data_IF_870194439779
#
_entry.id   IF_870194439779
#
_cell.length_a   1.000
_cell.length_b   1.000
_cell.length_c   1.000
_cell.angle_alpha   90.00
_cell.angle_beta   90.00
_cell.angle_gamma   90.00
#
_symmetry.space_group_name_H-M   'P 1'
#
loop_
_entity.id
_entity.type
_entity.pdbx_description
1 polymer ?
#
# COMPACT_ATOMS: atom_id res chain seq x y z
N UNK A 1 2.65 3.18 7.64
CA UNK A 1 3.07 2.21 6.57
C UNK A 1 2.51 0.69 7.12
N UNK A 2 3.05 0.12 8.38
CA UNK A 2 2.25 -1.35 8.52
C UNK A 2 0.88 -1.22 8.54
N UNK A 3 0.07 -0.09 9.07
CA UNK A 3 -1.34 0.02 8.79
C UNK A 3 -1.93 -0.21 7.37
N UNK A 4 -0.97 0.68 6.52
CA UNK A 4 -1.65 0.69 5.07
C UNK A 4 -1.17 -0.82 4.37
N UNK A 5 -0.41 -1.58 4.43
CA UNK A 5 -0.52 -2.90 4.29
C UNK A 5 -1.37 -3.70 4.70
N UNK A 6 -1.33 -3.35 6.18
CA UNK A 6 -3.19 -4.28 6.79
C UNK A 6 -3.83 -4.09 6.29
N UNK A 7 -4.13 -2.85 6.05
CA UNK A 7 -5.44 -2.67 5.13
C UNK A 7 -5.77 -3.04 4.16
N UNK A 8 -4.76 -2.84 3.07
CA UNK A 8 -4.47 -3.42 1.67
C UNK A 8 -4.73 -4.95 1.79
N UNK A 9 -4.28 -5.36 3.02
CA UNK A 9 -4.21 -6.89 3.34
C UNK A 9 -5.92 -7.55 3.60
N UNK A 10 -6.82 -6.82 4.39
CA UNK A 10 -8.17 -6.54 5.14
C UNK A 10 -8.75 -6.32 3.14
N UNK A 11 -8.62 -5.29 2.65
CA UNK A 11 -9.28 -5.20 1.51
C UNK A 11 -9.41 -6.39 0.38
N UNK A 12 -7.81 -6.79 -0.04
CA UNK A 12 -7.99 -7.85 -0.55
C UNK A 12 -8.08 -8.76 -0.61
N UNK A 13 -8.36 -9.48 0.76
CA UNK A 13 -8.91 -10.38 1.70
C UNK A 13 -10.17 -10.45 1.42
N UNK A 14 -11.27 -9.38 1.69
CA UNK A 14 -12.19 -9.37 1.39
C UNK A 14 -12.64 -9.59 -0.38
N UNK A 15 -12.01 -9.56 -1.36
CA UNK A 15 -12.53 -9.17 -2.70
C UNK A 15 -12.03 -10.58 -3.26
N UNK A 16 -11.15 -11.39 -2.61
CA UNK A 16 -10.87 -12.66 -3.01
C UNK A 16 -12.13 -13.44 -2.60
N UNK A 17 -12.47 -13.26 -1.35
CA UNK A 17 -14.05 -14.01 -0.91
C UNK A 17 -15.05 -13.81 -1.25
N UNK A 18 -15.28 -12.58 -2.63
CA UNK A 18 -16.29 -11.74 -2.67
C UNK A 18 -16.48 -11.50 -4.33
N UNK A 19 -15.37 -11.50 -4.90
CA UNK A 19 -15.42 -11.28 -6.12
C UNK A 19 -15.02 -12.68 -7.05
N UNK A 20 -15.87 -13.03 -7.69
CA UNK A 20 -15.71 -14.13 -8.91
C UNK A 20 -14.59 -14.09 -9.48
N UNK A 21 -13.09 -15.27 -9.34
CA UNK A 21 -12.20 -15.17 -9.81
C UNK A 21 -12.07 -16.31 -10.59
N UNK A 22 -10.49 -16.54 -11.52
CA UNK A 22 -9.71 -17.21 -11.76
C UNK A 22 -9.16 -18.12 -10.97
N UNK A 23 -8.99 -19.54 -10.55
CA UNK A 23 -7.80 -19.73 -9.55
C UNK A 23 -6.38 -19.18 -10.07
N UNK A 24 -6.19 -19.02 -11.12
CA UNK A 24 -4.94 -18.28 -11.51
C UNK A 24 -4.58 -17.19 -10.64
N UNK A 25 -5.59 -16.15 -10.74
CA UNK A 25 -5.73 -14.94 -10.16
C UNK A 25 -5.74 -14.95 -8.68
N UNK A 26 -6.69 -15.66 -8.27
CA UNK A 26 -6.29 -16.17 -6.67
C UNK A 26 -5.04 -16.36 -6.04
N UNK A 27 -4.80 -17.67 -6.76
CA UNK A 27 -2.93 -17.86 -6.42
C UNK A 27 -1.95 -17.08 -6.66
N UNK A 28 -2.57 -16.12 -7.34
CA UNK A 28 -1.25 -14.34 -7.05
C UNK A 28 -1.76 -13.84 -6.17
N UNK A 29 -2.48 -13.54 -6.08
CA UNK A 29 -3.44 -12.76 -4.33
C UNK A 29 -2.71 -13.57 -3.03
N UNK A 30 -3.32 -15.28 -2.77
CA UNK A 30 -2.88 -15.33 -1.57
C UNK A 30 -1.81 -15.34 -1.34
N UNK A 31 -1.33 -15.25 0.00
CA UNK A 31 -0.13 -15.52 0.92
C UNK A 31 0.96 -14.26 0.41
N UNK A 32 0.17 -13.15 -0.43
CA UNK A 32 1.17 -12.17 -0.57
C UNK A 32 1.57 -10.94 0.74
N UNK A 33 2.84 -10.76 0.88
CA UNK A 33 2.81 -10.04 1.86
C UNK A 33 2.77 -8.77 0.64
N UNK A 34 1.65 -7.09 1.22
CA UNK A 34 1.71 -6.00 0.45
C UNK A 34 3.04 -5.01 0.99
N UNK A 35 3.65 -5.17 1.17
CA UNK A 35 5.17 -4.58 1.52
C UNK A 35 5.91 -3.86 0.18
N UNK A 36 5.75 -4.79 -0.86
CA UNK A 36 6.04 -4.35 -2.05
C UNK A 36 4.92 -3.17 -2.96
N UNK A 37 4.88 -2.07 -2.76
CA UNK A 37 4.05 -0.82 -3.29
C UNK A 37 3.97 -1.11 -4.46
N UNK A 38 4.49 -1.64 -5.38
CA UNK A 38 4.94 -1.55 -6.88
C UNK A 38 4.24 -2.68 -7.28
N UNK A 39 4.16 -3.78 -6.74
CA UNK A 39 3.53 -4.98 -7.33
C UNK A 39 2.08 -4.70 -6.42
N UNK A 40 2.15 -4.63 -5.28
CA UNK A 40 0.40 -3.72 -4.91
C UNK A 40 -0.38 -3.09 -5.86
N UNK A 41 0.43 -2.22 -6.30
CA UNK A 41 -0.31 -1.36 -7.64
C UNK A 41 -0.48 -2.17 -8.28
N UNK A 42 0.02 -3.10 -9.26
CA UNK A 42 0.42 -3.60 -10.15
C UNK A 42 -0.77 -4.96 -10.03
N UNK A 43 -1.40 -5.07 -9.13
CA UNK A 43 -2.04 -6.86 -8.79
C UNK A 43 -3.46 -5.62 -8.96
N UNK A 44 -3.78 -4.60 -7.79
CA UNK A 44 -5.01 -3.78 -7.98
C UNK A 44 -5.07 -3.65 -9.47
N UNK A 45 -4.56 -2.99 -9.62
CA UNK A 45 -4.90 -2.08 -10.90
C UNK A 45 -5.35 -3.72 -12.34
N UNK A 46 -4.54 -4.56 -12.29
CA UNK A 46 -4.94 -5.47 -13.37
C UNK A 46 -6.16 -6.71 -13.02
N UNK A 47 -6.26 -6.82 -11.94
CA UNK A 47 -6.85 -7.92 -11.27
C UNK A 47 -8.05 -6.88 -11.02
N UNK A 48 -8.22 -5.89 -10.32
CA UNK A 48 -9.73 -5.36 -9.91
C UNK A 48 -9.58 -4.14 -10.37
N UNK A 49 -9.07 -3.77 -10.93
CA UNK A 49 -9.21 -1.95 -11.84
C UNK A 49 -8.78 -0.82 -10.43
N UNK A 50 -8.70 -1.51 -9.53
CA UNK A 50 -8.45 -0.10 -8.51
C UNK A 50 -7.06 0.23 -9.12
N UNK A 51 -7.30 2.05 -8.85
CA UNK A 51 -5.73 2.59 -8.87
C UNK A 51 -5.60 3.21 -8.09
N UNK A 52 -4.58 2.66 -7.07
CA UNK A 52 -4.18 3.35 -5.90
C UNK A 52 -3.39 4.69 -6.18
N UNK A 53 -2.79 4.42 -7.11
CA UNK A 53 -1.90 5.69 -7.80
C UNK A 53 -2.58 7.19 -8.37
N UNK A 54 -3.85 7.32 -8.37
CA UNK A 54 -5.10 8.23 -8.98
C UNK A 54 -4.58 9.22 -8.27
N UNK A 55 -4.05 10.49 -8.95
CA UNK A 55 -4.02 11.66 -8.43
C UNK A 55 -2.39 12.10 -8.11
N UNK A 56 -1.86 11.00 -8.29
CA UNK A 56 -0.01 11.28 -7.36
C UNK A 56 0.60 10.90 -9.28
N UNK A 57 1.22 11.94 -9.27
CA UNK A 57 2.75 11.83 -10.35
C UNK A 57 3.42 10.73 -9.91
N UNK A 58 4.26 10.49 -10.70
CA UNK A 58 5.02 9.39 -11.05
C UNK A 58 6.59 9.93 -10.30
N UNK A 59 6.64 10.67 -9.60
CA UNK A 59 8.19 11.63 -9.02
C UNK A 59 7.54 11.25 -7.88
N UNK A 60 6.05 11.62 -7.11
CA UNK A 60 5.99 11.17 -5.90
C UNK A 60 5.34 9.30 -5.30
N UNK A 61 5.21 8.91 -6.62
CA UNK A 61 4.72 7.66 -6.47
C UNK A 61 6.35 6.76 -6.44
N UNK A 62 7.43 7.09 -7.42
CA UNK A 62 8.62 6.38 -7.12
C UNK A 62 9.20 6.72 -5.85
N UNK A 63 9.47 8.40 -5.40
CA UNK A 63 9.46 8.30 -3.98
C UNK A 63 8.58 7.08 -3.00
N UNK A 64 7.47 7.16 -2.95
CA UNK A 64 7.08 6.44 -1.85
C UNK A 64 7.55 5.35 -2.05
N UNK A 65 7.54 4.08 -3.26
CA UNK A 65 8.07 3.29 -3.67
C UNK A 65 9.47 2.97 -2.48
N UNK A 66 10.10 4.17 -2.63
CA UNK A 66 11.71 3.94 -1.91
C UNK A 66 11.42 4.12 -0.81
N UNK A 67 10.86 4.78 -0.16
CA UNK A 67 10.63 4.61 1.40
C UNK A 67 9.64 3.48 1.94
N UNK A 68 8.98 2.62 1.16
CA UNK A 68 8.55 1.52 1.51
C UNK A 68 9.65 0.72 1.60
N UNK A 69 10.31 -0.01 0.51
CA UNK A 69 11.75 -0.23 0.36
C UNK A 69 12.45 0.29 2.05
N UNK A 70 12.93 1.03 2.25
CA UNK A 70 13.59 1.55 3.28
C UNK A 70 12.88 1.41 4.76
N UNK A 71 11.68 1.49 4.70
CA UNK A 71 11.29 0.60 5.57
C UNK A 71 12.14 -1.14 6.02
N UNK A 72 11.71 -1.93 5.26
CA UNK A 72 12.53 -3.20 5.09
C UNK A 72 13.13 -2.75 5.95
N UNK A 73 14.40 -2.00 5.45
CA UNK A 73 15.79 -2.01 5.98
C UNK A 73 15.98 -1.46 7.29
N UNK A 74 14.80 -0.45 8.08
CA UNK A 74 14.87 -0.03 9.37
C UNK A 74 14.24 -1.03 10.15
N UNK A 75 13.38 -2.13 9.82
CA UNK A 75 12.89 -3.30 10.09
C UNK A 75 13.61 -4.41 10.91
N UNK A 76 14.28 -4.65 9.52
CA UNK A 76 14.92 -5.76 9.49
C UNK A 76 17.05 -5.67 9.76
N UNK A 77 17.53 -4.76 9.31
CA UNK A 77 18.78 -4.53 8.54
C UNK A 77 19.18 -2.98 9.42
N UNK A 78 18.34 -2.70 10.89
CA UNK A 78 18.96 -1.46 11.71
C UNK A 78 18.98 -0.27 11.32
N UNK A 79 18.61 -0.14 9.73
CA UNK A 79 18.51 0.96 9.20
C UNK A 79 19.98 1.05 8.10
N UNK A 80 20.87 -0.24 8.15
CA UNK A 80 21.72 -0.13 7.08
C UNK A 80 21.45 -0.48 5.98
N UNK A 81 21.80 -0.10 4.70
CA UNK A 81 21.44 0.21 3.31
C UNK A 81 22.36 -1.25 2.89
N UNK A 82 21.92 -2.69 2.19
CA UNK A 82 21.90 -3.68 2.28
C UNK A 82 22.01 -3.73 0.87
N UNK A 83 22.67 -4.80 -0.41
CA UNK A 83 22.78 -4.80 -1.45
C UNK A 83 21.49 -4.90 -1.99
N UNK A 84 20.73 -5.60 -1.55
CA UNK A 84 18.96 -5.64 -1.83
C UNK A 84 18.63 -4.98 -1.67
N UNK A 85 18.52 -3.79 -0.87
CA UNK A 85 17.85 -2.65 -0.73
C UNK A 85 18.10 -1.86 -2.07
N UNK A 86 19.25 -1.38 -2.15
CA UNK A 86 20.02 -0.80 -3.47
C UNK A 86 19.33 -1.00 -5.06
N UNK A 87 19.09 -3.11 -5.14
CA UNK A 87 18.85 -3.15 -6.49
C UNK A 87 17.29 -3.03 -6.48
N UNK A 88 16.84 -3.38 -5.32
CA UNK A 88 15.27 -3.62 -5.35
C UNK A 88 14.33 -1.96 -5.46
N UNK A 89 14.81 -1.25 -4.60
CA UNK A 89 14.68 0.18 -4.50
C UNK A 89 15.31 1.04 -6.36
N UNK A 90 15.62 1.06 -6.13
CA UNK A 90 16.89 1.83 -7.58
C UNK A 90 17.29 3.21 -7.02
N UNK A 91 17.75 3.35 -5.63
CA UNK A 91 18.05 4.13 -5.14
C UNK A 91 19.86 5.15 -5.21
N UNK A 92 19.58 5.85 -6.13
CA UNK A 92 21.13 5.96 -6.50
C UNK A 92 21.95 6.74 -5.82
N UNK A 93 21.19 6.90 -4.40
CA UNK A 93 21.18 8.28 -3.59
C UNK A 93 22.09 8.09 -2.11
N UNK A 94 22.15 6.44 -2.27
CA UNK A 94 22.56 5.90 -1.17
C UNK A 94 23.43 4.59 -1.40
N UNK A 95 24.83 4.85 -0.57
CA UNK A 95 25.84 3.70 -0.87
C UNK A 95 25.85 2.61 -0.19
N UNK A 96 26.38 1.20 -0.50
CA UNK A 96 26.44 0.28 0.24
C UNK A 96 26.50 0.66 1.78
N UNK A 97 26.05 -0.11 2.89
CA UNK A 97 26.00 0.21 4.28
C UNK A 97 26.39 1.61 4.90
N UNK A 98 25.95 2.47 3.80
CA UNK A 98 25.36 3.48 4.45
C UNK A 98 23.77 3.45 5.28
N UNK A 99 23.61 4.21 6.75
CA UNK A 99 22.80 4.29 7.43
C UNK A 99 21.76 5.00 6.79
N UNK A 100 20.53 4.88 6.70
CA UNK A 100 19.61 5.69 5.93
C UNK A 100 19.08 6.46 7.08
N UNK A 101 18.42 7.86 7.23
CA UNK A 101 17.52 8.64 7.59
C UNK A 101 16.76 9.59 6.58
N UNK A 102 15.53 9.35 7.62
CA UNK A 102 14.44 10.13 7.17
C UNK A 102 14.44 11.70 7.36
N UNK A 103 14.19 12.88 6.73
CA UNK A 103 13.92 13.88 7.47
C UNK A 103 11.97 14.48 7.97
N UNK A 104 11.96 15.52 8.36
CA UNK A 104 11.19 15.33 8.87
C UNK A 104 10.04 16.07 7.53
N UNK A 105 10.38 16.63 6.58
CA UNK A 105 9.47 16.42 5.47
C UNK A 105 9.30 15.49 4.52
N UNK A 106 10.48 14.11 4.45
CA UNK A 106 10.04 13.11 3.98
C UNK A 106 9.07 12.02 4.80
N UNK A 107 8.99 12.30 6.02
CA UNK A 107 7.75 11.97 6.96
C UNK A 107 6.70 12.51 6.84
N UNK A 108 6.42 13.63 6.97
CA UNK A 108 4.88 13.98 6.05
C UNK A 108 4.53 13.83 4.40
N UNK A 109 5.88 14.04 3.61
CA UNK A 109 5.54 13.78 2.04
C UNK A 109 5.07 12.29 2.18
N UNK A 110 5.64 11.16 2.92
CA UNK A 110 5.00 9.91 2.74
C UNK A 110 3.37 9.99 3.44
N UNK A 111 2.99 10.36 4.30
CA UNK A 111 2.16 10.44 5.07
C UNK A 111 0.75 11.04 4.62
N UNK A 112 0.83 11.81 3.67
CA UNK A 112 0.30 12.60 2.62
C UNK A 112 -0.44 11.19 1.46
N UNK A 113 0.93 10.77 0.52
CA UNK A 113 0.80 9.81 -0.04
C UNK A 113 -0.03 8.53 0.47
N UNK A 114 0.56 8.46 1.21
CA UNK A 114 -0.41 7.23 2.55
C UNK A 114 -1.64 7.57 2.34
N UNK A 115 -2.01 8.29 2.92
CA UNK A 115 -3.59 8.90 2.97
C UNK A 115 -3.96 8.78 1.26
N UNK A 116 -3.58 9.86 0.36
CA UNK A 116 -3.99 9.17 -0.77
C UNK A 116 -4.46 7.88 -1.27
N UNK A 117 -3.56 7.44 -1.01
CA UNK A 117 -3.29 6.06 -1.81
C UNK A 117 -4.54 4.69 -1.15
N UNK A 118 -4.43 5.45 0.08
CA UNK A 118 -5.47 4.44 0.79
C UNK A 118 -7.24 5.09 0.81
N UNK A 119 -7.17 6.55 0.45
CA UNK A 119 -8.57 7.08 -0.47
C UNK A 119 -8.91 6.37 -1.37
N UNK A 120 -7.67 6.15 -2.46
CA UNK A 120 -8.16 5.85 -3.87
C UNK A 120 -8.40 3.96 -3.87
N UNK A 121 -8.17 3.17 -2.75
CA UNK A 121 -8.09 1.93 -2.22
C UNK A 121 -9.41 1.54 -1.99
N UNK A 122 -9.57 2.33 -0.95
CA UNK A 122 -11.10 2.48 -0.11
C UNK A 122 -12.35 3.06 -1.61
N UNK A 123 -12.35 3.88 -2.14
CA UNK A 123 -12.93 4.08 -3.24
C UNK A 123 -13.28 3.18 -4.39
N UNK A 124 -12.00 2.58 -4.69
CA UNK A 124 -12.34 1.55 -6.01
C UNK A 124 -12.71 0.44 -5.19
N UNK A 125 -12.12 0.05 -4.04
CA UNK A 125 -13.19 -1.14 -2.93
C UNK A 125 -14.62 -0.95 -3.05
N UNK A 126 -15.09 -0.36 -2.83
CA UNK A 126 -16.50 0.23 -2.90
C UNK A 126 -17.01 0.81 -4.20
N UNK A 127 -16.55 0.95 -5.40
CA UNK A 127 -17.26 0.93 -6.58
C UNK A 127 -17.08 -0.55 -6.86
N UNK A 128 -16.27 -1.91 -6.45
CA UNK A 128 -16.92 -3.26 -6.56
C UNK A 128 -18.03 -3.76 -5.14
N UNK A 129 -17.52 -3.52 -4.36
CA UNK A 129 -18.16 -3.89 -3.14
C UNK A 129 -18.97 -2.97 -2.67
N UNK A 130 -20.43 -2.24 -3.07
CA UNK A 130 -20.88 -0.98 -2.16
C UNK A 130 -20.65 -1.09 -0.64
N UNK A 131 -20.54 -0.17 0.15
CA UNK A 131 -21.14 0.07 1.82
C UNK A 131 -22.46 -0.57 1.86
N UNK A 132 -22.15 -1.09 2.96
CA UNK A 132 -23.32 -1.59 3.67
C UNK A 132 -23.97 -0.01 4.84
N UNK A 133 -25.33 0.24 3.99
CA UNK A 133 -25.79 1.35 4.49
C UNK A 133 -26.91 1.06 5.60
N UNK A 134 -26.86 0.11 6.24
CA UNK A 134 -27.72 -0.37 7.07
C UNK A 134 -26.50 -0.39 8.32
N UNK A 135 -25.44 -0.92 8.38
CA UNK A 135 -24.50 -1.13 9.37
C UNK A 135 -23.41 0.63 10.05
N UNK A 136 -23.61 1.54 8.25
CA UNK A 136 -23.16 2.83 9.01
C UNK A 136 -24.12 3.59 9.46
N UNK A 137 -26.03 3.20 9.28
CA UNK A 137 -26.76 4.38 9.63
C UNK A 137 -26.71 3.60 11.17
N UNK A 138 -26.65 2.55 11.65
CA UNK A 138 -26.75 1.54 12.98
C UNK A 138 -25.37 2.51 13.71
N UNK A 139 -24.07 2.72 12.88
CA UNK A 139 -22.59 2.73 13.46
C UNK A 139 -23.22 4.57 14.01
N UNK A 140 -24.01 5.23 13.19
CA UNK A 140 -23.94 6.84 13.30
C UNK A 140 -24.87 6.77 14.48
N UNK A 141 -26.20 5.93 14.44
CA UNK A 141 -27.04 6.49 15.74
C UNK A 141 -26.14 5.96 17.12
N UNK A 142 -25.35 5.08 16.95
CA UNK A 142 -24.89 4.87 18.34
C UNK A 142 -23.50 5.78 18.81
N UNK A 143 -22.91 6.56 17.56
CA UNK A 143 -22.30 7.51 17.72
C UNK A 143 -23.16 9.22 18.13
N UNK A 144 -24.08 9.26 18.39
CA UNK A 144 -25.17 10.38 19.04
C UNK A 144 -25.44 10.36 20.10
N UNK A 145 -25.48 9.16 20.73
CA UNK A 145 -25.99 8.62 21.68
C UNK A 145 -24.95 8.97 22.64
#
# INVERSE_FOLDING_TARGET
MSAFDSTVGQYVGQLIQRVPMTQARRNRLDGKRYQDLQLVQQDLNEIFGIHIQEGINSTDFEFAKQIFHRRHVYEHKGGEADRKYITDSGDTSVRLKQVLRETQDSAHRISNLVVKMAANLHRGFHDILPADQGAIRQYEKWKRR
#
